data_IF_192019257407
#
_entry.id   IF_192019257407
#
_cell.length_a   1.000
_cell.length_b   1.000
_cell.length_c   1.000
_cell.angle_alpha   90.00
_cell.angle_beta   90.00
_cell.angle_gamma   90.00
#
_symmetry.space_group_name_H-M   'P 1'
#
loop_
_entity.id
_entity.type
_entity.pdbx_description
1 polymer ?
#
# COMPACT_ATOMS: atom_id res chain seq x y z
N UNK A 1 9.93 8.39 -9.49
CA UNK A 1 9.25 8.26 -9.02
C UNK A 1 9.02 7.61 -7.64
N UNK A 2 8.64 8.55 -6.45
CA UNK A 2 8.63 7.41 -5.11
C UNK A 2 7.47 5.96 -5.02
N UNK A 3 8.19 4.97 -5.41
CA UNK A 3 7.58 3.62 -5.62
C UNK A 3 6.27 3.49 -4.24
N UNK A 4 6.72 3.67 -2.93
CA UNK A 4 6.11 3.53 -2.11
C UNK A 4 4.98 4.68 -1.82
N UNK A 5 4.67 5.57 -2.16
CA UNK A 5 4.16 6.83 -2.20
C UNK A 5 3.28 6.59 -3.81
N UNK A 6 3.21 6.48 -4.32
CA UNK A 6 2.70 5.86 -5.53
C UNK A 6 1.95 4.82 -5.32
N UNK A 7 2.32 3.95 -4.78
CA UNK A 7 1.31 2.52 -4.08
C UNK A 7 0.44 2.89 -3.15
N UNK A 8 0.67 3.32 -2.38
CA UNK A 8 -0.14 4.09 -0.98
C UNK A 8 -1.28 4.76 -1.64
N UNK A 9 -0.79 5.99 -2.44
CA UNK A 9 -2.07 6.27 -2.96
C UNK A 9 -2.79 5.68 -3.90
N UNK A 10 -2.95 4.77 -4.35
CA UNK A 10 -3.82 3.97 -5.18
C UNK A 10 -4.36 2.57 -4.04
N UNK A 11 -3.95 2.20 -3.13
CA UNK A 11 -4.31 1.80 -2.17
C UNK A 11 -4.93 2.15 -1.06
N UNK A 12 -5.23 3.15 -1.32
CA UNK A 12 -6.64 4.79 -0.15
C UNK A 12 -7.34 4.02 -1.33
N UNK A 13 -7.42 4.13 -2.67
CA UNK A 13 -8.52 4.22 -3.55
C UNK A 13 -8.85 2.68 -3.21
N UNK A 14 -8.09 1.34 -3.90
CA UNK A 14 -8.27 0.00 -3.37
C UNK A 14 -9.30 -0.66 -2.45
N UNK A 15 -8.83 0.11 -1.23
CA UNK A 15 -9.31 0.04 0.34
C UNK A 15 -10.87 0.55 0.10
N UNK A 16 -10.86 1.58 0.00
CA UNK A 16 -12.09 2.56 -0.76
C UNK A 16 -13.55 1.44 -1.47
N UNK A 17 -12.86 1.02 -2.37
CA UNK A 17 -13.66 -0.10 -3.24
C UNK A 17 -13.80 -1.69 -2.16
N UNK A 18 -13.22 -1.63 -1.71
CA UNK A 18 -12.79 -3.29 -0.95
C UNK A 18 -14.51 -3.59 -0.18
N UNK A 19 -14.74 -4.80 -0.36
CA UNK A 19 -16.01 -5.31 0.32
C UNK A 19 -15.81 -6.45 1.43
N UNK A 20 -15.19 -5.68 2.53
CA UNK A 20 -14.43 -6.52 3.39
C UNK A 20 -15.04 -5.92 4.98
N UNK A 21 -14.89 -7.35 5.76
CA UNK A 21 -14.71 -7.08 7.37
C UNK A 21 -13.45 -6.69 7.92
N UNK A 22 -11.96 -6.70 7.00
CA UNK A 22 -11.26 -6.30 8.19
C UNK A 22 -11.07 -4.65 7.35
N UNK A 23 -12.01 -3.95 7.53
CA UNK A 23 -11.60 -2.63 6.69
C UNK A 23 -10.57 -1.93 7.66
N UNK A 24 -10.87 -2.02 9.00
CA UNK A 24 -10.16 -1.39 10.19
C UNK A 24 -8.97 -1.94 10.26
N UNK A 25 -8.63 -3.36 10.32
CA UNK A 25 -7.20 -3.62 10.00
C UNK A 25 -6.24 -2.87 8.68
N UNK A 26 -6.98 -2.95 7.67
CA UNK A 26 -6.05 -1.94 6.29
C UNK A 26 -6.39 -0.78 6.50
N UNK A 27 -6.85 -0.22 7.27
CA UNK A 27 -7.05 1.38 7.71
C UNK A 27 -6.12 1.63 8.55
N UNK A 28 -5.64 0.99 9.79
CA UNK A 28 -4.87 0.80 10.81
C UNK A 28 -3.45 0.90 10.04
N UNK A 29 -3.12 -0.18 9.23
CA UNK A 29 -1.50 -0.36 7.96
C UNK A 29 -1.12 0.64 7.15
N UNK A 30 -2.75 1.16 6.48
CA UNK A 30 -2.06 2.57 5.83
C UNK A 30 -2.01 3.62 6.41
N UNK A 31 -2.10 3.81 7.53
CA UNK A 31 -2.35 4.74 8.50
C UNK A 31 -1.09 5.17 9.25
N UNK A 32 -0.33 3.85 9.29
CA UNK A 32 1.38 3.77 9.48
C UNK A 32 2.28 3.85 8.21
N UNK A 33 1.37 3.16 7.34
CA UNK A 33 2.61 3.51 6.08
C UNK A 33 2.30 5.00 5.51
N UNK A 34 2.02 5.64 6.31
CA UNK A 34 1.49 7.12 5.80
C UNK A 34 2.33 7.69 6.70
N UNK A 35 1.96 7.65 7.83
CA UNK A 35 2.87 8.44 8.92
C UNK A 35 4.24 8.03 9.07
N UNK A 36 4.71 7.17 8.33
CA UNK A 36 6.11 6.49 8.34
C UNK A 36 6.79 7.44 7.17
N UNK A 37 5.81 8.05 5.67
CA UNK A 37 6.03 8.80 4.89
C UNK A 37 6.04 10.06 4.93
N UNK A 38 5.26 10.56 6.17
CA UNK A 38 5.10 12.04 6.69
C UNK A 38 6.63 12.45 7.66
N UNK A 39 6.67 11.68 8.51
CA UNK A 39 7.45 11.80 10.01
C UNK A 39 8.83 11.27 10.17
N UNK A 40 8.93 9.86 9.00
CA UNK A 40 9.95 9.21 9.52
C UNK A 40 9.60 8.09 10.87
N UNK A 41 8.46 8.02 11.53
CA UNK A 41 8.15 8.03 13.08
C UNK A 41 8.15 6.29 13.45
N UNK A 42 7.84 6.05 12.21
CA UNK A 42 7.54 4.23 12.31
C UNK A 42 8.95 3.27 11.91
N UNK A 43 9.07 2.05 12.72
CA UNK A 43 10.06 1.43 12.44
C UNK A 43 9.52 0.38 11.48
N UNK A 44 10.73 -0.25 10.95
CA UNK A 44 11.07 -1.57 9.79
C UNK A 44 9.39 -2.50 10.06
N UNK A 45 10.36 -3.51 11.72
CA UNK A 45 9.58 -3.66 12.39
C UNK A 45 7.70 -3.85 12.77
N UNK A 46 7.93 -2.36 13.08
CA UNK A 46 6.62 -2.07 13.99
C UNK A 46 5.46 -2.04 12.55
N UNK A 47 6.07 -1.62 11.25
CA UNK A 47 5.17 -1.77 9.68
C UNK A 47 5.24 -3.50 9.17
N UNK A 48 6.11 -4.11 9.22
CA UNK A 48 6.42 -5.30 8.84
C UNK A 48 5.17 -6.08 9.88
N UNK A 49 5.14 -6.18 11.22
CA UNK A 49 4.01 -6.50 12.14
C UNK A 49 2.63 -6.09 11.75
N UNK A 50 2.54 -5.19 10.84
CA UNK A 50 0.93 -5.32 10.03
C UNK A 50 0.58 -6.21 9.07
N UNK A 51 1.95 -6.97 8.34
CA UNK A 51 1.85 -7.72 7.37
C UNK A 51 1.82 -8.93 7.71
N UNK A 52 2.78 -9.50 8.66
CA UNK A 52 3.02 -10.84 9.63
C UNK A 52 3.16 -10.52 11.18
N UNK A 53 2.59 -10.82 11.96
CA UNK A 53 3.16 -11.01 13.40
C UNK A 53 3.72 -11.93 14.06
N UNK A 54 3.98 -12.84 13.22
CA UNK A 54 4.17 -14.24 13.58
C UNK A 54 3.07 -14.96 14.08
N UNK A 55 1.95 -14.54 13.89
CA UNK A 55 0.57 -16.01 14.43
C UNK A 55 0.28 -16.26 13.14
N UNK A 56 -1.00 -16.87 13.62
CA UNK A 56 -1.79 -17.44 12.54
C UNK A 56 -3.16 -16.78 12.97
N UNK A 57 -2.97 -15.55 13.63
CA UNK A 57 -4.62 -15.07 13.83
C UNK A 57 -4.85 -13.75 13.57
N UNK A 58 -3.70 -13.11 13.17
CA UNK A 58 -3.55 -11.21 12.98
C UNK A 58 -2.53 -11.39 11.69
N UNK A 59 -2.45 -10.14 11.33
CA UNK A 59 -1.73 -9.44 10.24
C UNK A 59 -2.09 -9.49 8.80
N UNK A 60 -1.64 -9.15 7.92
CA UNK A 60 -2.82 -8.63 6.79
C UNK A 60 -2.72 -9.80 5.57
N UNK A 61 -1.56 -10.48 5.54
CA UNK A 61 -1.49 -12.06 5.02
C UNK A 61 -2.59 -12.98 5.79
N UNK A 62 -3.14 -13.01 7.04
CA UNK A 62 -3.72 -14.25 7.26
C UNK A 62 -5.51 -13.07 7.29
N UNK A 63 -5.40 -12.16 7.52
CA UNK A 63 -7.00 -11.45 6.65
C UNK A 63 -7.15 -11.90 5.60
N UNK A 64 -6.16 -11.72 4.71
CA UNK A 64 -6.34 -11.81 3.24
C UNK A 64 -6.91 -13.46 3.05
N UNK A 65 -6.31 -14.41 3.97
CA UNK A 65 -6.55 -15.49 3.60
C UNK A 65 -7.95 -15.86 4.13
N UNK A 66 -8.44 -15.26 5.26
CA UNK A 66 -9.83 -15.57 5.90
C UNK A 66 -10.61 -14.79 5.05
N UNK A 67 -10.47 -13.65 4.51
CA UNK A 67 -11.68 -13.13 2.98
C UNK A 67 -12.33 -14.04 2.94
N UNK A 68 -13.08 -14.48 2.70
CA UNK A 68 -14.23 -15.29 1.61
C UNK A 68 -14.64 -14.53 0.28
N UNK A 69 -14.60 -13.36 0.36
CA UNK A 69 -14.96 -12.66 -0.78
C UNK A 69 -13.50 -12.91 -1.71
N UNK A 70 -13.64 -14.01 -3.11
CA UNK A 70 -12.91 -14.27 -4.22
C UNK A 70 -12.36 -12.84 -4.63
N UNK A 71 -13.42 -11.94 -4.96
CA UNK A 71 -13.45 -10.58 -5.99
C UNK A 71 -12.28 -9.92 -5.21
N UNK A 72 -11.83 -9.80 -3.73
CA UNK A 72 -10.79 -9.03 -2.79
C UNK A 72 -9.27 -9.57 -3.13
N UNK A 73 -8.87 -10.81 -4.04
CA UNK A 73 -7.52 -11.33 -4.28
C UNK A 73 -7.08 -10.22 -4.62
N UNK A 74 -6.77 -9.78 -5.99
CA UNK A 74 -5.74 -8.20 -6.46
C UNK A 74 -6.07 -7.30 -5.43
N UNK A 75 -7.27 -6.99 -4.70
CA UNK A 75 -7.33 -5.88 -3.95
C UNK A 75 -5.97 -5.83 -2.96
N UNK A 76 -6.41 -7.10 -2.37
CA UNK A 76 -5.01 -7.61 -0.98
C UNK A 76 -4.01 -7.62 -1.35
N UNK A 77 -3.61 -8.12 -2.50
CA UNK A 77 -2.33 -8.33 -3.14
C UNK A 77 -1.75 -6.88 -3.27
N UNK A 78 -2.27 -5.89 -3.97
CA UNK A 78 -1.89 -4.43 -3.73
C UNK A 78 -1.74 -3.82 -2.54
N UNK A 79 -2.83 -3.99 -1.52
CA UNK A 79 -2.68 -3.15 -0.57
C UNK A 79 -0.84 -3.97 0.48
N UNK A 80 -1.32 -5.29 0.19
CA UNK A 80 -0.04 -5.81 0.87
C UNK A 80 1.59 -5.35 0.71
N UNK A 81 1.32 -5.37 -1.22
CA UNK A 81 2.75 -4.39 -1.74
C UNK A 81 3.06 -3.50 -1.26
N UNK A 82 1.35 -2.08 -1.03
CA UNK A 82 2.19 -1.07 -0.87
C UNK A 82 2.82 -0.93 1.00
N UNK A 83 2.07 -1.92 1.70
CA UNK A 83 2.80 -1.93 2.83
C UNK A 83 4.01 -2.82 3.26
N UNK A 84 4.46 -3.77 2.14
CA UNK A 84 5.82 -4.31 2.30
C UNK A 84 6.52 -3.48 1.70
N UNK A 85 6.39 -2.77 0.61
CA UNK A 85 7.52 -1.59 0.10
C UNK A 85 7.50 -0.95 1.62
N UNK A 86 6.62 -0.54 1.50
CA UNK A 86 6.93 0.75 2.95
C UNK A 86 7.89 0.53 4.12
N UNK A 87 7.17 -0.86 4.27
CA UNK A 87 7.99 -1.69 5.32
C UNK A 87 9.33 -1.72 5.11
N UNK A 88 9.51 -2.20 3.89
CA UNK A 88 11.50 -2.23 3.37
C UNK A 88 11.83 -0.96 3.26
N UNK A 89 11.06 0.41 3.05
CA UNK A 89 11.73 1.53 3.10
C UNK A 89 12.60 1.66 4.61
N UNK A 90 11.81 1.32 5.38
CA UNK A 90 11.72 1.97 6.81
C UNK A 90 12.76 1.24 7.50
N UNK A 91 13.18 -0.08 6.99
CA UNK A 91 14.26 -0.86 7.46
C UNK A 91 15.70 -0.61 6.63
N UNK A 92 15.46 0.29 5.65
CA UNK A 92 16.60 0.55 4.66
C UNK A 92 16.87 1.83 5.24
N UNK A 93 15.70 2.59 5.65
CA UNK A 93 16.12 4.05 6.44
C UNK A 93 16.66 4.10 7.79
N UNK A 94 16.21 2.72 8.51
CA UNK A 94 17.31 2.50 9.68
C UNK A 94 18.61 1.34 9.76
N UNK A 95 19.12 1.50 8.56
CA UNK A 95 20.53 0.83 8.08
C UNK A 95 20.26 -0.35 8.51
N UNK A 96 18.76 -1.03 8.80
CA UNK A 96 19.06 -2.68 8.85
C UNK A 96 19.69 -3.83 7.96
N UNK A 97 20.30 -4.34 7.77
CA UNK A 97 21.06 -5.70 6.64
C UNK A 97 20.31 -6.86 6.52
N UNK A 98 19.54 -7.11 7.90
CA UNK A 98 18.50 -8.40 7.50
C UNK A 98 16.86 -8.19 7.65
N UNK A 99 16.38 -8.16 6.70
CA UNK A 99 15.36 -7.41 6.22
C UNK A 99 14.55 -9.23 6.51
N UNK A 100 13.23 -9.41 7.18
CA UNK A 100 11.91 -10.34 6.76
C UNK A 100 11.86 -11.06 5.95
N UNK A 101 12.11 -12.38 5.76
CA UNK A 101 12.24 -12.88 4.09
C UNK A 101 11.12 -11.98 3.24
N UNK A 102 9.46 -12.04 3.88
CA UNK A 102 9.06 -11.83 2.95
C UNK A 102 9.14 -10.56 1.94
N UNK A 103 10.13 -9.09 2.86
CA UNK A 103 10.49 -8.07 2.04
C UNK A 103 11.94 -8.39 1.61
N UNK A 104 12.47 -8.87 1.79
CA UNK A 104 13.52 -9.51 1.01
C UNK A 104 13.14 -9.58 -0.59
N UNK A 105 12.21 -10.61 -0.68
CA UNK A 105 11.85 -11.29 -1.83
C UNK A 105 11.04 -9.91 -2.59
N UNK A 106 10.63 -8.69 -2.19
CA UNK A 106 10.74 -7.56 -3.12
C UNK A 106 11.11 -7.22 -3.93
N UNK A 107 10.95 -7.90 -5.40
CA UNK A 107 11.80 -7.17 -6.58
C UNK A 107 11.51 -6.07 -7.05
N UNK A 108 12.47 -4.71 -7.91
CA UNK A 108 11.92 -3.63 -8.07
C UNK A 108 10.45 -3.45 -9.42
N UNK A 109 10.41 -5.18 -10.04
CA UNK A 109 9.65 -4.98 -10.93
C UNK A 109 8.44 -5.24 -10.35
N UNK A 110 7.68 -5.36 -8.88
CA UNK A 110 6.93 -5.25 -8.24
C UNK A 110 5.84 -3.76 -8.23
N UNK A 111 6.52 -2.67 -8.48
CA UNK A 111 6.07 -1.93 -9.47
C UNK A 111 4.77 -1.88 -10.57
N UNK A 112 5.36 -2.68 -11.05
CA UNK A 112 4.63 -3.20 -12.89
C UNK A 112 3.64 -3.82 -12.34
N UNK A 113 3.72 -5.06 -11.88
CA UNK A 113 2.87 -6.27 -11.67
C UNK A 113 1.71 -5.45 -10.39
N UNK A 114 1.81 -4.30 -9.44
CA UNK A 114 1.13 -3.55 -9.23
C UNK A 114 0.09 -2.96 -10.06
N UNK A 115 0.89 -2.20 -10.87
CA UNK A 115 0.30 -1.57 -11.99
C UNK A 115 -0.72 -2.84 -12.49
N UNK A 116 -0.17 -3.60 -13.54
CA UNK A 116 -0.88 -4.54 -13.58
C UNK A 116 -2.33 -4.73 -12.94
N UNK A 117 -1.88 -4.92 -11.79
CA UNK A 117 -3.11 -5.40 -11.05
C UNK A 117 -4.42 -4.46 -11.10
N UNK A 118 -3.89 -3.21 -10.84
CA UNK A 118 -5.01 -1.91 -11.31
C UNK A 118 -5.54 -1.65 -12.31
N UNK A 119 -5.55 -2.08 -13.50
CA UNK A 119 -6.01 -2.42 -14.64
C UNK A 119 -6.85 -3.53 -14.67
N UNK A 120 -6.67 -4.59 -13.84
CA UNK A 120 -6.98 -5.36 -13.77
C UNK A 120 -8.63 -5.62 -12.41
N UNK A 121 -7.85 -4.60 -11.56
CA UNK A 121 -8.92 -4.76 -10.55
C UNK A 121 -9.79 -3.18 -10.93
N UNK A 122 -9.48 -2.48 -11.56
CA UNK A 122 -10.33 -1.55 -12.57
C UNK A 122 -9.67 -1.13 -13.73
N UNK A 123 -10.35 -0.29 -15.08
CA UNK A 123 -9.95 0.50 -15.92
C UNK A 123 -10.11 1.73 -15.35
N UNK A 124 -10.68 1.93 -14.79
CA UNK A 124 -11.21 3.42 -14.38
C UNK A 124 -10.00 3.83 -13.22
N UNK A 125 -9.33 3.32 -12.61
CA UNK A 125 -8.59 3.22 -11.78
C UNK A 125 -6.86 3.52 -12.40
N UNK A 126 -7.06 2.50 -13.80
CA UNK A 126 -5.55 2.33 -14.36
C UNK A 126 -5.71 3.71 -15.37
N UNK A 127 -6.98 4.38 -15.88
CA UNK A 127 -6.46 5.57 -16.65
C UNK A 127 -6.40 6.96 -15.81
N UNK A 128 -6.38 6.87 -14.25
CA UNK A 128 -5.79 7.86 -13.61
C UNK A 128 -3.91 7.58 -13.21
N UNK A 129 -3.52 6.13 -13.80
CA UNK A 129 -2.24 5.82 -13.17
C UNK A 129 -1.57 7.08 -13.70
N UNK A 130 -0.89 7.73 -14.85
CA UNK A 130 -0.30 8.95 -15.85
C UNK A 130 -0.32 9.77 -14.86
N UNK A 131 -1.44 10.14 -14.42
CA UNK A 131 -1.80 11.42 -13.91
C UNK A 131 -1.27 11.58 -12.23
N UNK A 132 -1.21 10.52 -11.92
CA UNK A 132 -0.77 10.09 -10.56
C UNK A 132 0.44 10.17 -10.50
N UNK A 133 1.41 9.54 -11.37
CA UNK A 133 2.59 9.97 -11.66
C UNK A 133 2.73 11.17 -11.87
N UNK A 134 2.44 11.95 -12.74
CA UNK A 134 2.80 13.61 -13.20
C UNK A 134 2.34 14.57 -12.01
N UNK A 135 1.26 14.06 -11.40
CA UNK A 135 1.08 14.78 -9.83
C UNK A 135 2.50 14.30 -8.59
N UNK A 136 2.78 13.53 -8.95
CA UNK A 136 4.02 12.84 -7.95
C UNK A 136 5.29 14.09 -7.88
N UNK A 137 5.58 13.83 -9.66
CA UNK A 137 6.18 14.34 -10.17
C UNK A 137 6.72 16.07 -10.04
N UNK A 138 5.60 16.23 -10.13
CA UNK A 138 5.25 17.84 -9.31
C UNK A 138 5.43 18.04 -7.94
N UNK A 139 4.91 17.21 -7.15
CA UNK A 139 4.91 17.23 -5.61
C UNK A 139 4.95 16.18 -5.13
N UNK A 140 6.67 15.62 -4.87
CA UNK A 140 7.32 14.72 -4.58
C UNK A 140 7.01 15.01 -3.10
N UNK A 141 6.72 14.36 -2.53
CA UNK A 141 6.42 14.14 -0.80
C UNK A 141 5.47 15.13 -0.04
N UNK A 142 4.22 15.23 -1.37
CA UNK A 142 3.47 15.57 -0.47
C UNK A 142 2.10 14.99 0.46
N UNK A 143 1.61 15.72 1.26
CA UNK A 143 0.58 15.41 2.55
C UNK A 143 -0.24 14.12 1.95
N UNK A 144 -0.32 13.18 3.34
CA UNK A 144 -1.52 12.27 2.61
C UNK A 144 -2.69 12.93 2.80
N UNK A 145 -3.03 13.78 2.90
CA UNK A 145 -4.19 14.98 3.04
C UNK A 145 -4.49 15.33 1.28
N UNK A 146 -2.75 16.03 0.95
CA UNK A 146 -2.84 16.28 -0.36
C UNK A 146 -2.94 15.20 -1.12
N UNK A 147 -2.44 14.13 -1.10
CA UNK A 147 -2.97 12.71 -2.20
C UNK A 147 -4.30 12.14 -1.90
N UNK A 148 -5.38 12.66 -0.83
CA UNK A 148 -6.09 11.92 -0.69
C UNK A 148 -7.42 13.13 -1.24
N UNK A 149 -7.25 14.57 -0.97
CA UNK A 149 -7.79 15.50 -2.13
C UNK A 149 -7.59 15.08 -3.70
N UNK A 150 -6.47 14.29 -4.29
CA UNK A 150 -6.09 14.94 -5.74
C UNK A 150 -6.83 13.31 -5.73
N UNK A 151 -7.39 12.23 -5.23
CA UNK A 151 -7.92 11.35 -5.80
C UNK A 151 -9.43 11.81 -5.41
N UNK A 152 -9.90 11.93 -4.65
CA UNK A 152 -11.05 12.56 -4.28
C UNK A 152 -11.66 13.85 -5.54
N UNK A 153 -10.56 14.65 -5.83
CA UNK A 153 -11.09 15.45 -7.39
C UNK A 153 -10.76 14.83 -8.54
N UNK A 154 -10.52 13.12 -8.51
CA UNK A 154 -10.42 12.49 -9.59
C UNK A 154 -11.60 11.71 -9.60
N UNK A 155 -12.68 11.84 -8.42
CA UNK A 155 -13.54 10.86 -8.52
C UNK A 155 -13.38 9.41 -7.86
N UNK A 156 -12.17 8.98 -7.61
CA UNK A 156 -11.77 7.61 -6.81
C UNK A 156 -11.93 7.72 -5.65
N UNK A 157 -12.39 8.22 -4.48
CA UNK A 157 -12.60 8.28 -3.10
C UNK A 157 -14.44 8.15 -2.95
N UNK A 158 -15.21 7.09 -2.98
CA UNK A 158 -16.89 6.88 -2.95
C UNK A 158 -16.57 7.06 -1.53
#
# INVERSE_FOLDING_TARGET
MLTNYFMLIFAEAIANRMETQYTSHIRTALDACWSFLENRNKKGEELYRLLDDGTDFSGIFIYMQLDENEANGLLWDNISYAIGVTAKEAFEFENKKELPSPLENIEPELLDVFIDNIKEISMDLYHHVETVKIFINRNPYSSRESALKKLDKMGLLR
#
